data_IF_871900989116
#
_entry.id   IF_871900989116
#
_cell.length_a   1.000
_cell.length_b   1.000
_cell.length_c   1.000
_cell.angle_alpha   90.00
_cell.angle_beta   90.00
_cell.angle_gamma   90.00
#
_symmetry.space_group_name_H-M   'P 1'
#
loop_
_entity.id
_entity.type
_entity.pdbx_description
1 polymer ?
#
# COMPACT_ATOMS: atom_id res chain seq x y z
N UNK A 1 -11.20 23.13 -12.16
CA UNK A 1 -12.00 22.08 -12.59
C UNK A 1 -11.22 20.98 -13.03
N UNK A 2 -11.62 19.75 -12.44
CA UNK A 2 -10.57 18.47 -13.14
C UNK A 2 -11.42 17.87 -14.16
N UNK A 3 -11.88 18.03 -14.47
CA UNK A 3 -13.07 17.30 -15.30
C UNK A 3 -14.43 18.48 -15.98
N UNK A 4 -15.00 18.18 -17.18
CA UNK A 4 -15.91 19.40 -17.41
C UNK A 4 -17.55 18.64 -17.34
N UNK A 5 -17.09 17.46 -17.62
CA UNK A 5 -18.80 17.06 -17.60
C UNK A 5 -19.05 15.77 -17.03
N UNK A 6 -20.04 15.06 -16.71
CA UNK A 6 -20.28 14.30 -16.05
C UNK A 6 -19.94 12.66 -16.26
N UNK A 7 -19.27 12.34 -17.59
CA UNK A 7 -19.12 11.19 -18.10
C UNK A 7 -17.54 11.15 -18.46
N UNK A 8 -17.15 12.68 -18.40
CA UNK A 8 -15.36 12.85 -18.28
C UNK A 8 -15.17 12.37 -16.86
N UNK A 9 -15.58 12.80 -16.00
CA UNK A 9 -15.81 12.78 -13.95
C UNK A 9 -15.62 10.61 -14.38
N UNK A 10 -16.99 10.34 -14.62
CA UNK A 10 -17.26 8.88 -14.24
C UNK A 10 -16.49 8.26 -15.11
N UNK A 11 -15.81 8.19 -16.08
CA UNK A 11 -14.91 7.47 -17.00
C UNK A 11 -13.19 7.42 -16.40
N UNK A 12 -12.86 8.79 -15.77
CA UNK A 12 -11.70 9.10 -14.74
C UNK A 12 -11.47 8.32 -13.39
N UNK A 13 -12.81 8.39 -13.00
CA UNK A 13 -12.85 8.04 -11.66
C UNK A 13 -13.44 6.70 -10.98
N UNK A 14 -14.45 6.54 -11.95
CA UNK A 14 -14.95 4.79 -11.13
C UNK A 14 -14.63 3.91 -11.12
N UNK A 15 -14.57 2.78 -10.19
CA UNK A 15 -13.65 1.87 -10.08
C UNK A 15 -12.86 2.04 -9.69
N UNK A 16 -12.09 2.96 -9.27
CA UNK A 16 -10.70 3.64 -8.35
C UNK A 16 -10.72 3.98 -7.51
N UNK A 17 -9.73 4.05 -6.89
CA UNK A 17 -9.09 4.55 -5.29
C UNK A 17 -8.36 5.55 -5.15
N UNK A 18 -9.13 6.71 -4.71
CA UNK A 18 -8.49 7.96 -4.26
C UNK A 18 -8.27 8.50 -2.62
N UNK A 19 -7.26 9.22 -2.29
CA UNK A 19 -7.31 9.99 -1.03
C UNK A 19 -8.94 11.02 -0.74
N UNK A 20 -9.65 10.69 0.30
CA UNK A 20 -10.06 11.28 0.78
C UNK A 20 -10.33 11.71 2.13
N UNK A 21 -9.74 13.03 2.86
CA UNK A 21 -9.43 13.26 3.96
C UNK A 21 -8.52 12.14 4.64
N UNK A 22 -7.70 11.97 4.61
CA UNK A 22 -6.58 11.32 4.83
C UNK A 22 -6.33 9.54 4.77
N UNK A 23 -7.96 9.28 4.29
CA UNK A 23 -8.40 7.86 4.09
C UNK A 23 -8.78 7.29 2.54
N UNK A 24 -7.94 6.22 2.31
CA UNK A 24 -8.43 5.84 1.12
C UNK A 24 -10.29 5.58 0.65
N UNK A 25 -10.64 6.29 -0.22
CA UNK A 25 -11.98 5.91 -0.65
C UNK A 25 -12.15 5.63 -2.02
N UNK A 26 -12.94 4.54 -2.09
CA UNK A 26 -13.14 4.02 -3.46
C UNK A 26 -14.25 3.94 -3.97
N UNK A 27 -14.37 4.79 -5.20
CA UNK A 27 -15.25 4.86 -5.51
C UNK A 27 -16.17 4.33 -6.78
N UNK A 28 -17.00 3.80 -6.96
CA UNK A 28 -18.16 2.67 -7.22
C UNK A 28 -18.77 3.46 -8.19
N UNK A 29 -18.88 4.92 -8.31
CA UNK A 29 -19.31 5.40 -9.81
C UNK A 29 -19.83 6.96 -9.02
N UNK A 30 -19.74 7.49 -10.26
CA UNK A 30 -20.26 9.13 -10.41
C UNK A 30 -21.41 9.05 -10.45
N UNK A 31 -22.28 9.89 -9.68
CA UNK A 31 -23.86 10.78 -9.83
C UNK A 31 -23.59 12.10 -10.30
N UNK A 32 -24.97 12.40 -11.01
CA UNK A 32 -25.47 13.50 -10.51
C UNK A 32 -26.36 13.85 -9.26
N UNK A 33 -26.05 14.72 -8.58
CA UNK A 33 -26.89 15.21 -7.54
C UNK A 33 -28.32 14.92 -7.86
N UNK A 34 -29.12 14.74 -6.78
CA UNK A 34 -30.89 14.62 -6.78
C UNK A 34 -30.83 15.91 -6.71
N UNK A 35 -30.02 17.12 -5.55
CA UNK A 35 -30.45 18.73 -5.27
C UNK A 35 -30.07 19.07 -6.20
N UNK A 36 -28.59 19.11 -7.19
CA UNK A 36 -28.48 19.59 -7.90
C UNK A 36 -27.62 19.09 -8.96
N UNK A 37 -28.51 19.15 -10.75
CA UNK A 37 -28.07 18.44 -11.55
C UNK A 37 -26.40 19.39 -11.89
N UNK A 38 -25.87 20.50 -11.44
CA UNK A 38 -24.84 20.79 -12.28
C UNK A 38 -23.81 20.25 -11.04
N UNK A 39 -23.86 19.50 -9.79
CA UNK A 39 -23.49 18.74 -9.22
C UNK A 39 -22.79 17.32 -9.23
N UNK A 40 -21.58 16.79 -9.05
CA UNK A 40 -21.10 15.71 -9.06
C UNK A 40 -20.88 15.07 -7.89
N UNK A 41 -21.37 13.75 -7.33
CA UNK A 41 -21.29 13.48 -6.41
C UNK A 41 -20.45 11.98 -6.39
N UNK A 42 -19.47 11.66 -5.65
CA UNK A 42 -18.64 10.00 -5.80
C UNK A 42 -19.76 9.20 -4.99
N UNK A 43 -19.87 8.13 -5.43
CA UNK A 43 -20.55 7.17 -4.38
C UNK A 43 -19.66 6.59 -4.66
N UNK A 44 -19.79 5.90 -3.34
CA UNK A 44 -18.89 5.00 -2.91
C UNK A 44 -18.60 4.83 -0.99
N UNK A 45 -17.18 4.47 -0.65
CA UNK A 45 -16.81 4.11 0.29
C UNK A 45 -15.56 4.14 1.07
N UNK A 46 -15.59 3.86 1.76
CA UNK A 46 -13.86 3.85 2.65
C UNK A 46 -14.22 2.76 4.19
N UNK A 47 -13.49 2.29 4.40
CA UNK A 47 -12.98 1.59 5.57
C UNK A 47 -12.74 2.21 6.72
N UNK A 48 -13.53 1.91 8.01
CA UNK A 48 -13.72 2.75 8.87
C UNK A 48 -12.67 1.86 9.71
N UNK A 49 -12.28 2.38 11.16
CA UNK A 49 -10.93 2.28 12.11
C UNK A 49 -11.15 0.02 12.81
N UNK A 50 -12.87 -0.19 12.04
CA UNK A 50 -13.35 -1.30 13.09
C UNK A 50 -13.13 -2.17 11.80
N UNK A 51 -12.46 -2.20 10.64
CA UNK A 51 -12.47 -2.94 9.30
C UNK A 51 -13.84 -2.99 9.07
N UNK A 52 -14.67 -2.26 8.94
CA UNK A 52 -16.21 -2.12 8.05
C UNK A 52 -16.06 -1.22 7.38
N UNK A 53 -16.34 -1.56 5.64
CA UNK A 53 -17.45 -1.04 4.51
C UNK A 53 -18.27 0.09 4.93
N UNK A 54 -17.85 1.26 5.03
CA UNK A 54 -18.89 2.18 4.90
C UNK A 54 -19.29 3.12 3.45
N UNK A 55 -20.42 2.86 3.40
CA UNK A 55 -20.72 4.26 2.12
C UNK A 55 -21.28 5.36 2.01
N UNK A 56 -20.71 5.97 1.35
CA UNK A 56 -20.31 7.64 1.34
C UNK A 56 -21.20 8.30 -0.09
N UNK A 57 -21.97 9.21 -0.11
CA UNK A 57 -22.24 10.04 -1.68
C UNK A 57 -21.13 11.35 -0.74
N UNK A 58 -20.16 11.78 -1.88
CA UNK A 58 -19.02 12.77 -1.15
C UNK A 58 -19.10 13.29 -2.44
N UNK A 59 -19.55 15.01 -1.95
CA UNK A 59 -19.42 15.84 -3.54
C UNK A 59 -17.87 15.90 -3.96
N UNK A 60 -18.32 15.90 -5.41
CA UNK A 60 -16.59 15.85 -6.22
C UNK A 60 -15.53 17.03 -6.00
N UNK A 61 -17.02 18.18 -5.51
CA UNK A 61 -15.78 19.56 -5.20
C UNK A 61 -15.30 19.40 -3.45
N UNK A 62 -15.70 18.90 -2.96
CA UNK A 62 -15.30 18.89 -1.10
C UNK A 62 -13.69 18.95 -1.32
N UNK A 63 -13.15 19.91 -0.44
CA UNK A 63 -11.67 19.70 -0.54
C UNK A 63 -11.07 18.95 0.19
N UNK A 64 -11.59 17.77 0.76
CA UNK A 64 -11.12 16.98 1.66
C UNK A 64 -10.74 15.58 0.26
N UNK A 65 -10.76 15.83 -1.20
CA UNK A 65 -10.25 14.93 -2.35
C UNK A 65 -8.84 15.53 -2.44
N UNK A 66 -8.29 16.66 -1.81
CA UNK A 66 -7.17 17.95 -2.64
C UNK A 66 -7.16 17.63 -3.77
N UNK A 67 -7.88 18.31 -4.48
CA UNK A 67 -7.81 17.86 -5.89
C UNK A 67 -7.51 16.89 -6.70
N UNK A 68 -8.31 15.85 -5.82
CA UNK A 68 -7.75 14.33 -6.36
C UNK A 68 -6.06 13.91 -6.66
N UNK A 69 -5.22 14.89 -6.26
CA UNK A 69 -3.89 14.97 -6.23
C UNK A 69 -3.16 14.26 -5.30
N UNK A 70 -3.72 14.08 -4.59
CA UNK A 70 -3.14 12.65 -3.26
C UNK A 70 -3.44 11.36 -4.22
N UNK A 71 -3.21 10.76 -3.98
CA UNK A 71 -3.21 8.97 -4.09
C UNK A 71 -3.00 8.05 -3.21
N UNK A 72 -3.89 6.95 -2.95
CA UNK A 72 -3.00 6.17 -1.82
C UNK A 72 -1.66 5.60 -2.07
N UNK A 73 -0.82 5.34 -1.09
CA UNK A 73 0.69 5.00 -1.56
C UNK A 73 0.67 3.82 -2.07
N UNK A 74 1.82 3.36 -2.82
CA UNK A 74 1.84 2.08 -3.50
C UNK A 74 2.61 1.25 -2.98
N UNK A 75 3.33 0.17 -2.58
CA UNK A 75 4.57 -0.69 -2.08
C UNK A 75 4.10 -1.66 -1.60
N UNK A 76 4.40 -1.77 0.03
CA UNK A 76 4.39 -2.96 0.89
C UNK A 76 2.88 -2.77 1.81
N UNK A 77 2.54 -3.74 2.15
CA UNK A 77 0.83 -3.61 3.10
C UNK A 77 0.96 -5.00 4.23
N UNK A 78 1.17 -4.95 6.01
CA UNK A 78 1.53 -6.14 6.08
C UNK A 78 0.10 -6.15 6.37
N UNK A 79 -0.48 -7.41 6.34
CA UNK A 79 -1.55 -7.77 7.16
C UNK A 79 -1.62 -8.90 8.05
N UNK A 80 -2.44 -9.61 8.77
CA UNK A 80 -2.09 -10.57 10.00
C UNK A 80 -1.74 -11.77 8.85
N UNK A 81 -2.06 -12.27 7.50
CA UNK A 81 -1.75 -13.41 7.29
C UNK A 81 -0.38 -13.65 6.62
N UNK A 82 -0.35 -12.01 5.89
CA UNK A 82 0.77 -12.30 3.99
C UNK A 82 0.84 -10.30 4.28
N UNK A 83 2.26 -10.31 3.82
CA UNK A 83 2.85 -9.04 3.42
C UNK A 83 2.24 -8.95 1.74
N UNK A 84 1.51 -7.82 1.30
CA UNK A 84 1.15 -7.85 0.09
C UNK A 84 1.95 -6.59 -0.51
N UNK A 85 2.26 -6.19 -1.62
CA UNK A 85 2.52 -5.64 -2.82
C UNK A 85 1.39 -5.03 -3.42
N UNK A 86 1.50 -3.44 -3.84
CA UNK A 86 0.75 -3.14 -4.62
C UNK A 86 1.84 -1.64 -5.35
N UNK A 87 1.68 -2.67 -6.88
CA UNK A 87 2.20 -1.81 -7.74
C UNK A 87 2.01 -1.09 -9.27
N UNK A 88 1.83 -0.09 -9.32
CA UNK A 88 1.13 0.69 -10.62
C UNK A 88 1.59 -0.18 -11.36
N UNK A 89 0.72 -0.95 -12.85
CA UNK A 89 1.03 -0.99 -14.43
C UNK A 89 0.89 0.34 -15.49
N UNK A 90 2.09 0.39 -15.95
CA UNK A 90 1.84 0.93 -17.52
C UNK A 90 0.25 0.71 -18.07
N UNK A 91 -0.77 1.44 -17.95
CA UNK A 91 -1.91 1.24 -18.66
C UNK A 91 -2.68 2.49 -19.43
N UNK A 92 -2.89 2.20 -20.05
CA UNK A 92 -3.56 3.07 -21.44
C UNK A 92 -4.81 3.63 -21.24
N UNK A 93 -4.94 4.05 -19.29
CA UNK A 93 -6.20 4.27 -18.62
C UNK A 93 -6.38 6.06 -18.78
N UNK A 94 -7.04 6.45 -19.06
CA UNK A 94 -7.58 7.93 -18.12
C UNK A 94 -8.02 7.77 -17.16
N UNK A 95 -7.35 6.75 -16.05
CA UNK A 95 -8.16 6.48 -14.33
C UNK A 95 -7.54 7.65 -13.53
N UNK A 96 -7.90 8.60 -12.78
CA UNK A 96 -6.82 9.14 -12.37
C UNK A 96 -6.11 8.44 -11.27
N UNK A 97 -7.03 7.80 -10.28
CA UNK A 97 -7.12 7.12 -8.75
C UNK A 97 -6.44 5.17 -9.53
N UNK A 98 -6.22 4.53 -8.56
CA UNK A 98 -5.73 3.25 -7.98
C UNK A 98 -6.88 2.26 -8.48
N UNK A 99 -7.07 1.81 -9.74
CA UNK A 99 -7.94 0.31 -10.01
C UNK A 99 -7.58 -0.66 -10.56
N UNK A 100 -8.66 -1.95 -10.89
CA UNK A 100 -8.31 -3.22 -11.37
C UNK A 100 -6.96 -3.18 -12.46
N UNK A 101 -7.50 -2.27 -13.34
CA UNK A 101 -6.79 -2.10 -14.56
C UNK A 101 -5.24 -1.61 -14.76
N UNK A 102 -4.77 -0.38 -13.34
CA UNK A 102 -3.87 0.29 -13.45
C UNK A 102 -3.02 -0.35 -12.14
N UNK A 103 -3.09 -1.25 -11.77
CA UNK A 103 -2.17 -1.51 -10.27
C UNK A 103 -2.56 -3.10 -10.52
N UNK A 104 -1.43 -3.70 -9.88
CA UNK A 104 -1.19 -5.46 -9.81
C UNK A 104 -0.61 -5.42 -8.00
N UNK A 105 -1.48 -5.73 -7.62
CA UNK A 105 -1.44 -6.72 -6.13
C UNK A 105 -1.04 -7.92 -5.99
N UNK A 106 0.04 -8.09 -5.29
CA UNK A 106 0.75 -9.66 -5.23
C UNK A 106 1.03 -9.54 -3.72
N UNK A 107 1.55 -10.84 -3.27
CA UNK A 107 1.71 -11.65 -2.05
C UNK A 107 3.25 -11.67 -2.09
N UNK A 108 3.91 -11.01 -1.08
CA UNK A 108 5.51 -12.05 -0.61
C UNK A 108 5.90 -13.12 -0.06
N UNK A 109 5.77 -13.99 -0.83
CA UNK A 109 6.00 -15.67 -0.94
C UNK A 109 7.26 -15.26 0.32
N UNK A 110 7.42 -16.82 1.22
CA UNK A 110 8.04 -16.72 2.39
C UNK A 110 9.78 -17.08 2.15
N UNK A 111 10.20 -16.89 0.57
CA UNK A 111 11.28 -16.92 0.23
C UNK A 111 11.44 -15.14 -0.67
N UNK A 112 10.65 -14.07 -0.62
CA UNK A 112 11.21 -13.16 -0.91
C UNK A 112 10.37 -12.61 -2.25
N UNK A 113 10.19 -13.88 -2.78
CA UNK A 113 9.47 -13.42 -4.43
C UNK A 113 7.96 -13.12 -4.54
N UNK A 114 7.37 -12.49 -5.25
CA UNK A 114 6.18 -12.56 -5.64
C UNK A 114 5.22 -13.41 -6.32
N UNK A 115 4.11 -13.73 -5.43
CA UNK A 115 2.88 -14.52 -5.64
C UNK A 115 1.98 -13.56 -6.01
N UNK A 116 1.28 -14.53 -7.22
CA UNK A 116 -0.13 -13.80 -7.88
C UNK A 116 -1.37 -13.88 -7.12
N UNK A 117 -2.22 -12.74 -7.04
CA UNK A 117 -3.47 -12.97 -6.33
C UNK A 117 -4.38 -12.33 -7.82
N UNK A 118 -5.74 -13.45 -6.77
CA UNK A 118 -6.45 -13.20 -8.21
C UNK A 118 -7.34 -12.05 -7.72
N UNK A 119 -6.98 -10.90 -6.46
CA UNK A 119 -7.82 -9.91 -5.54
C UNK A 119 -6.90 -8.81 -6.48
N UNK A 120 -8.09 -8.07 -6.96
CA UNK A 120 -8.16 -6.36 -7.20
C UNK A 120 -7.89 -5.91 -6.35
N UNK A 121 -6.93 -4.65 -6.31
CA UNK A 121 -6.68 -3.24 -5.52
C UNK A 121 -8.04 -3.11 -4.66
N UNK A 122 -9.08 -3.07 -5.59
CA UNK A 122 -10.47 -2.31 -5.14
C UNK A 122 -10.95 -3.16 -4.06
N UNK A 123 -11.01 -4.81 -4.62
CA UNK A 123 -11.69 -5.86 -3.35
C UNK A 123 -11.08 -5.63 -2.17
N UNK A 124 -9.16 -5.81 -2.45
CA UNK A 124 -8.91 -5.93 -1.31
C UNK A 124 -9.18 -4.33 -0.27
N UNK A 125 -8.87 -3.22 -0.71
CA UNK A 125 -8.92 -1.80 0.07
C UNK A 125 -10.54 -1.95 0.29
N UNK A 126 -11.35 -2.44 -0.13
CA UNK A 126 -12.82 -2.82 0.52
C UNK A 126 -13.54 -3.85 1.49
N UNK A 127 -12.56 -5.02 1.54
CA UNK A 127 -12.47 -6.18 2.26
C UNK A 127 -12.71 -5.69 3.58
N UNK A 128 -13.30 -6.74 4.69
CA UNK A 128 -13.30 -6.35 6.23
C UNK A 128 -11.97 -6.95 6.50
N UNK A 129 -11.12 -8.12 5.99
CA UNK A 129 -9.95 -8.53 6.10
C UNK A 129 -8.92 -7.68 6.35
N UNK A 130 -8.45 -7.25 4.95
CA UNK A 130 -7.86 -6.33 4.49
C UNK A 130 -7.77 -4.98 4.74
N UNK A 131 -8.83 -4.38 4.46
CA UNK A 131 -9.23 -3.04 4.29
C UNK A 131 -8.54 -1.87 5.30
N UNK A 132 -8.66 -2.26 6.77
CA UNK A 132 -7.95 -1.45 7.84
C UNK A 132 -6.64 -1.41 7.48
N UNK A 133 -5.81 -2.74 7.26
CA UNK A 133 -4.19 -2.83 7.05
C UNK A 133 -3.79 -2.02 5.88
N UNK A 134 -4.98 -2.27 4.90
CA UNK A 134 -4.83 -1.07 3.55
C UNK A 134 -4.73 0.27 3.94
N UNK A 135 -5.28 0.78 4.84
CA UNK A 135 -5.99 2.40 5.30
C UNK A 135 -4.46 2.35 6.17
N UNK A 136 -4.35 1.91 7.11
CA UNK A 136 -2.78 1.87 7.78
C UNK A 136 -1.79 2.52 7.29
N UNK A 137 -1.50 1.12 5.58
CA UNK A 137 -0.20 1.55 4.97
C UNK A 137 -0.29 2.68 4.05
N UNK A 138 -1.73 3.39 3.88
CA UNK A 138 -1.37 4.36 3.38
C UNK A 138 -1.23 5.66 3.90
N UNK A 139 -1.82 5.39 4.92
CA UNK A 139 -1.12 6.54 6.24
C UNK A 139 0.31 6.53 7.00
N UNK A 140 1.35 5.97 6.00
CA UNK A 140 2.17 4.87 6.41
C UNK A 140 2.43 4.68 7.57
N UNK A 141 1.53 4.11 8.42
CA UNK A 141 2.01 3.52 9.96
C UNK A 141 2.49 1.97 9.55
N UNK A 142 3.72 1.49 9.58
CA UNK A 142 4.65 0.33 9.52
C UNK A 142 4.83 0.13 11.05
N UNK A 143 5.24 -1.12 11.34
CA UNK A 143 6.33 -1.38 12.90
C UNK A 143 7.45 -0.58 12.41
N UNK A 144 8.34 -0.57 13.23
CA UNK A 144 9.69 0.26 13.59
C UNK A 144 10.69 -1.06 13.23
N UNK A 145 12.22 -1.06 12.57
CA UNK A 145 12.58 -2.21 12.30
C UNK A 145 12.55 -3.11 13.40
N UNK A 146 12.93 -2.44 14.82
CA UNK A 146 12.88 -3.56 15.66
C UNK A 146 11.83 -3.97 16.08
N UNK A 147 10.89 -3.61 16.05
CA UNK A 147 9.61 -4.76 16.06
C UNK A 147 9.65 -5.35 14.77
N UNK A 148 9.57 -4.98 13.85
CA UNK A 148 9.47 -6.02 12.80
C UNK A 148 10.51 -7.30 13.10
N UNK A 149 11.46 -6.82 13.57
CA UNK A 149 12.29 -8.30 13.93
C UNK A 149 11.64 -8.73 15.11
N UNK A 150 11.58 -8.11 16.04
CA UNK A 150 10.62 -9.18 17.23
C UNK A 150 9.62 -9.28 17.23
N UNK A 151 8.34 -9.15 16.03
CA UNK A 151 7.69 -9.93 15.31
C UNK A 151 7.66 -11.30 14.76
N UNK A 152 8.90 -11.29 13.77
CA UNK A 152 9.55 -11.97 13.27
C UNK A 152 9.82 -13.31 14.13
N UNK A 153 10.35 -13.11 15.22
CA UNK A 153 11.00 -14.22 16.78
C UNK A 153 9.63 -14.86 16.99
N UNK A 154 8.44 -13.90 16.90
CA UNK A 154 7.35 -14.90 17.25
C UNK A 154 6.91 -15.37 16.42
N UNK A 155 6.86 -14.92 15.32
CA UNK A 155 6.50 -15.39 14.15
C UNK A 155 7.21 -15.97 12.70
N UNK A 156 7.83 -16.79 13.13
CA UNK A 156 9.24 -17.15 11.88
C UNK A 156 8.57 -17.23 10.65
N UNK A 157 7.42 -17.41 10.50
CA UNK A 157 7.05 -17.88 9.36
C UNK A 157 6.36 -16.66 8.30
N UNK A 158 6.47 -15.44 8.81
CA UNK A 158 6.12 -13.99 8.37
C UNK A 158 6.97 -13.09 7.46
N UNK A 159 6.21 -12.29 6.83
CA UNK A 159 7.21 -11.80 6.12
C UNK A 159 6.53 -10.35 6.74
N UNK A 160 7.41 -8.99 6.61
CA UNK A 160 6.66 -8.18 7.41
C UNK A 160 7.57 -6.99 6.64
N UNK A 161 6.58 -5.65 6.42
CA UNK A 161 7.55 -4.68 6.27
C UNK A 161 7.62 -3.74 7.09
N UNK A 162 8.72 -3.15 7.30
CA UNK A 162 8.80 -1.87 7.69
C UNK A 162 8.83 -0.28 7.69
N UNK A 163 8.75 -0.75 6.00
CA UNK A 163 8.01 1.17 5.22
C UNK A 163 7.61 -0.05 4.23
N UNK A 164 6.84 1.23 3.19
CA UNK A 164 6.39 1.36 1.95
C UNK A 164 7.17 0.04 0.83
N UNK A 165 8.81 -0.04 1.04
CA UNK A 165 10.08 -0.09 0.26
C UNK A 165 10.31 -1.18 0.75
N UNK A 166 10.11 -1.15 2.11
CA UNK A 166 11.53 -2.31 2.63
C UNK A 166 10.92 -3.49 3.08
N UNK A 167 11.23 -4.49 3.09
CA UNK A 167 10.80 -5.54 3.77
C UNK A 167 11.42 -6.73 4.77
N UNK A 168 11.62 -7.70 5.39
CA UNK A 168 12.52 -9.00 5.80
C UNK A 168 11.42 -10.51 5.81
N UNK A 169 12.44 -10.96 5.43
CA UNK A 169 12.13 -12.57 5.28
C UNK A 169 13.10 -13.17 6.45
N UNK A 170 12.34 -14.47 6.78
CA UNK A 170 13.56 -15.25 7.39
C UNK A 170 13.11 -16.81 6.90
N UNK A 171 13.83 -16.96 5.91
CA UNK A 171 14.27 -18.52 5.46
C UNK A 171 14.07 -19.54 6.92
N UNK A 172 13.38 -19.92 6.19
CA UNK A 172 12.78 -21.54 7.09
C UNK A 172 13.87 -22.53 7.04
N UNK A 173 14.29 -22.87 6.55
CA UNK A 173 15.20 -23.73 6.29
C UNK A 173 16.55 -23.46 7.11
N UNK A 174 17.61 -21.76 6.74
CA UNK A 174 18.61 -21.78 7.89
C UNK A 174 18.16 -20.94 8.06
N UNK A 175 17.47 -20.01 8.99
CA UNK A 175 17.00 -19.41 9.94
C UNK A 175 17.41 -17.64 10.10
N UNK A 176 18.13 -18.17 8.49
CA UNK A 176 18.77 -16.49 7.91
C UNK A 176 17.64 -15.49 7.47
N UNK A 177 17.92 -14.01 8.40
CA UNK A 177 16.76 -13.25 8.11
C UNK A 177 17.25 -12.42 6.61
N UNK A 178 17.15 -12.48 5.66
CA UNK A 178 16.91 -11.38 4.39
C UNK A 178 16.38 -10.15 4.39
N UNK A 179 17.23 -8.75 4.18
CA UNK A 179 16.58 -7.77 3.47
C UNK A 179 15.80 -7.36 2.37
N UNK A 180 15.01 -6.84 2.42
CA UNK A 180 14.73 -6.48 0.84
C UNK A 180 14.51 -5.77 0.42
N UNK A 181 14.83 -4.36 -0.45
CA UNK A 181 14.17 -3.03 -1.10
C UNK A 181 13.58 -3.39 -2.44
N UNK A 182 12.21 -3.24 -2.53
CA UNK A 182 11.28 -3.13 -4.21
C UNK A 182 11.37 -4.65 -4.77
N UNK A 183 11.82 -5.79 -4.39
CA UNK A 183 11.53 -6.78 -4.27
C UNK A 183 13.36 -7.05 -4.55
N UNK A 184 14.27 -6.18 -4.63
CA UNK A 184 15.70 -6.90 -4.50
C UNK A 184 15.95 -7.17 -2.92
N UNK A 185 16.77 -8.12 -2.64
CA UNK A 185 17.42 -8.76 -1.22
C UNK A 185 18.77 -7.79 -1.51
N UNK A 186 18.81 -7.21 -0.26
CA UNK A 186 20.05 -5.81 -0.36
C UNK A 186 21.05 -5.86 0.81
N UNK A 187 20.58 -7.46 2.08
CA UNK A 187 21.27 -7.87 2.80
C UNK A 187 20.80 -8.62 3.80
N UNK A 188 22.00 -9.04 4.79
CA UNK A 188 21.37 -10.06 5.42
C UNK A 188 21.20 -9.43 6.84
N UNK A 189 20.17 -10.19 7.88
CA UNK A 189 20.45 -9.42 9.42
C UNK A 189 20.78 -10.52 10.18
N UNK A 190 22.21 -10.20 11.03
CA UNK A 190 22.78 -10.55 11.95
C UNK A 190 22.33 -10.13 13.53
N UNK A 191 21.49 -10.81 14.22
CA UNK A 191 21.33 -10.24 15.31
C UNK A 191 20.83 -8.77 14.97
N UNK A 192 21.57 -7.84 15.55
CA UNK A 192 21.08 -6.51 15.83
C UNK A 192 21.93 -6.11 14.34
N UNK A 193 22.62 -6.57 13.52
CA UNK A 193 23.10 -5.74 12.35
C UNK A 193 22.90 -6.19 10.96
N UNK A 194 22.71 -4.92 10.09
CA UNK A 194 22.58 -5.65 8.91
C UNK A 194 24.00 -5.29 8.05
N UNK A 195 24.26 -6.62 7.27
CA UNK A 195 25.04 -7.09 6.13
C UNK A 195 24.78 -6.58 4.87
N UNK A 196 25.03 -5.55 4.48
CA UNK A 196 24.69 -4.84 2.91
C UNK A 196 25.52 -5.84 2.07
N UNK A 197 25.23 -6.33 0.51
CA UNK A 197 25.90 -6.46 0.10
C UNK A 197 26.34 -5.07 -1.20
N UNK A 198 27.78 -5.51 -1.32
CA UNK A 198 28.57 -4.37 -2.06
C UNK A 198 28.08 -3.28 -2.50
N UNK A 199 26.55 -4.29 -3.84
CA UNK A 199 26.54 -3.46 -4.46
C UNK A 199 25.03 -2.59 -4.37
N UNK A 200 24.70 -2.75 -2.70
CA UNK A 200 23.63 -1.80 -2.31
C UNK A 200 24.54 -1.32 -1.04
N UNK A 201 25.75 -1.15 -1.16
CA UNK A 201 26.01 -0.25 0.36
C UNK A 201 25.77 1.62 0.11
N UNK A 202 24.90 1.95 -1.19
CA UNK A 202 24.30 3.36 -0.98
C UNK A 202 23.19 2.88 -0.13
N UNK A 203 22.45 2.16 0.30
CA UNK A 203 22.00 2.29 1.16
C UNK A 203 21.52 2.38 2.70
N UNK A 204 23.22 2.68 2.85
CA UNK A 204 23.21 3.12 4.41
C UNK A 204 23.02 4.09 4.65
N UNK A 205 23.19 4.97 4.35
CA UNK A 205 22.48 6.11 4.95
C UNK A 205 21.12 5.83 5.49
N UNK A 206 20.38 5.93 4.08
CA UNK A 206 18.92 5.60 4.03
C UNK A 206 18.10 4.96 5.22
N UNK A 207 19.06 3.73 5.28
CA UNK A 207 19.01 2.97 6.50
C UNK A 207 19.12 3.42 8.19
N UNK A 208 20.41 4.12 8.34
CA UNK A 208 20.53 3.85 9.32
C UNK A 208 19.57 5.41 9.81
N UNK A 209 19.57 6.98 8.83
CA UNK A 209 19.22 7.76 9.42
C UNK A 209 17.35 8.01 9.16
N UNK A 210 17.02 7.08 8.52
CA UNK A 210 15.39 6.93 8.13
C UNK A 210 14.47 5.60 9.53
N UNK A 211 16.04 4.42 9.59
CA UNK A 211 14.98 3.64 9.81
C UNK A 211 16.01 3.15 11.47
N UNK A 212 16.88 4.11 11.59
CA UNK A 212 17.87 4.04 12.71
C UNK A 212 18.42 2.65 13.19
N UNK A 213 19.11 2.19 11.98
CA UNK A 213 19.58 0.54 12.22
C UNK A 213 20.57 1.09 13.10
N UNK A 214 21.12 0.29 14.17
CA UNK A 214 22.60 0.68 14.91
C UNK A 214 23.78 0.43 13.97
N UNK A 215 23.75 -0.87 13.32
CA UNK A 215 25.16 -1.63 13.07
C UNK A 215 24.92 -2.11 11.95
N UNK A 216 25.57 -0.90 10.55
CA UNK A 216 25.22 -1.52 9.04
C UNK A 216 26.50 -1.79 8.79
N UNK A 217 26.69 -2.64 8.07
CA UNK A 217 28.28 -3.79 7.62
C UNK A 217 27.86 -3.74 6.14
N UNK A 218 29.38 -3.60 5.70
CA UNK A 218 29.35 -3.69 3.86
C UNK A 218 30.33 -5.30 3.34
N UNK A 219 29.90 -6.14 3.02
CA UNK A 219 30.49 -7.29 2.38
C UNK A 219 31.32 -6.97 1.42
#
# INVERSE_FOLDING_TARGET
MFWTDFEQAQQRLRGTIVMYDGSPFYIENVRVSEDDPEEFVAHGGMVNDRGVYERHDVNLEDEGWNDFRNLPALGYVNTPTHLYHIARLPARTVKHGHGGENTRLSYVQPNGALGRTDTSVTNFATSVKNGKWYKLACQKVFPSFKDALDNLDLHPQMTIAFSPRHYIVRDKSSGVTSMFRDQRQIGIILEDAVLLTRKNACYREELADKYEIPNIMEA
#
